data_IF_796015160404
#
_entry.id   IF_796015160404
#
_cell.length_a   1.000
_cell.length_b   1.000
_cell.length_c   1.000
_cell.angle_alpha   90.00
_cell.angle_beta   90.00
_cell.angle_gamma   90.00
#
_symmetry.space_group_name_H-M   'P 1'
#
loop_
_entity.id
_entity.type
_entity.pdbx_description
1 polymer ?
#
# COMPACT_ATOMS: atom_id res chain seq x y z
N UNK A 1 3.42 -46.62 -91.37
CA UNK A 1 4.36 -46.10 -90.76
C UNK A 1 4.10 -44.25 -90.40
N UNK A 2 3.32 -44.10 -89.05
CA UNK A 2 2.92 -42.79 -88.38
C UNK A 2 4.00 -41.69 -88.39
N UNK A 3 4.08 -41.18 -88.43
CA UNK A 3 4.56 -39.24 -88.10
C UNK A 3 4.03 -38.75 -86.72
N UNK A 4 3.76 -38.70 -85.74
CA UNK A 4 3.77 -38.07 -84.70
C UNK A 4 4.36 -36.49 -84.56
N UNK A 5 3.69 -35.69 -85.03
CA UNK A 5 3.87 -34.31 -84.93
C UNK A 5 3.96 -33.48 -83.45
N UNK A 6 4.69 -33.25 -82.72
CA UNK A 6 4.91 -33.00 -81.58
C UNK A 6 4.17 -31.00 -81.74
N UNK A 7 3.00 -31.04 -81.19
CA UNK A 7 3.10 -29.18 -81.00
C UNK A 7 3.49 -28.76 -79.29
N UNK A 8 4.57 -27.83 -79.97
CA UNK A 8 5.06 -27.11 -78.59
C UNK A 8 4.50 -26.05 -78.78
N UNK A 9 3.07 -25.76 -77.69
CA UNK A 9 2.73 -24.22 -76.94
C UNK A 9 3.84 -23.41 -76.01
N UNK A 10 4.11 -22.31 -76.78
CA UNK A 10 5.03 -21.27 -75.91
C UNK A 10 4.04 -20.68 -75.10
N UNK A 11 4.01 -20.89 -73.70
CA UNK A 11 3.47 -19.97 -72.84
C UNK A 11 3.99 -18.58 -72.82
N UNK A 12 3.42 -17.63 -73.48
CA UNK A 12 3.92 -16.44 -73.38
C UNK A 12 4.10 -15.71 -71.23
N UNK A 13 5.20 -16.14 -70.85
CA UNK A 13 4.48 -16.02 -69.27
C UNK A 13 5.41 -14.22 -68.99
N UNK A 14 5.51 -13.50 -69.70
CA UNK A 14 5.78 -12.31 -69.31
C UNK A 14 4.78 -11.32 -68.75
N UNK A 15 3.40 -11.24 -69.06
CA UNK A 15 2.80 -10.83 -68.44
C UNK A 15 1.81 -11.01 -66.79
N UNK A 16 2.51 -12.09 -66.97
CA UNK A 16 1.72 -12.19 -65.43
C UNK A 16 2.72 -12.11 -64.19
N UNK A 17 3.93 -12.16 -64.21
CA UNK A 17 5.10 -12.08 -63.19
C UNK A 17 5.30 -10.38 -63.17
N UNK A 18 4.94 -9.62 -63.87
CA UNK A 18 4.36 -7.80 -63.76
C UNK A 18 3.64 -7.65 -62.59
N UNK A 19 2.60 -8.48 -62.78
CA UNK A 19 1.21 -8.14 -62.46
C UNK A 19 1.11 -8.68 -60.73
N UNK A 20 2.04 -9.89 -60.33
CA UNK A 20 2.28 -10.38 -59.33
C UNK A 20 2.87 -9.73 -58.50
N UNK A 21 4.07 -9.41 -59.14
CA UNK A 21 5.19 -8.84 -58.56
C UNK A 21 4.32 -7.59 -57.60
N UNK A 22 3.51 -6.26 -58.86
CA UNK A 22 2.77 -5.63 -58.27
C UNK A 22 1.77 -5.48 -57.12
N UNK A 23 1.23 -6.45 -57.44
CA UNK A 23 0.07 -7.26 -56.09
C UNK A 23 0.72 -7.37 -54.86
N UNK A 24 2.05 -8.04 -54.75
CA UNK A 24 2.71 -8.43 -54.12
C UNK A 24 3.53 -7.50 -53.39
N UNK A 25 4.11 -6.03 -54.26
CA UNK A 25 4.25 -5.02 -53.43
C UNK A 25 3.24 -3.77 -52.56
N UNK A 26 2.13 -4.04 -53.35
CA UNK A 26 0.92 -3.41 -52.88
C UNK A 26 0.26 -4.27 -51.53
N UNK A 27 0.02 -5.10 -51.09
CA UNK A 27 -0.16 -6.14 -50.36
C UNK A 27 0.84 -5.94 -49.35
N UNK A 28 2.12 -5.81 -49.57
CA UNK A 28 3.12 -5.48 -48.54
C UNK A 28 3.03 -4.05 -47.89
N UNK A 29 3.05 -2.84 -48.88
CA UNK A 29 2.92 -1.87 -48.53
C UNK A 29 1.75 -1.59 -47.47
N UNK A 30 0.54 -2.32 -48.00
CA UNK A 30 -1.23 -2.01 -47.00
C UNK A 30 -0.85 -2.99 -45.84
N UNK A 31 0.06 -3.79 -45.87
CA UNK A 31 0.32 -4.67 -44.32
C UNK A 31 1.33 -3.58 -43.55
N UNK A 32 2.21 -2.82 -43.95
CA UNK A 32 3.11 -1.91 -43.25
C UNK A 32 2.24 -1.03 -42.57
N UNK A 33 1.16 -0.26 -43.87
CA UNK A 33 0.58 1.07 -43.08
C UNK A 33 0.02 0.52 -42.35
N UNK A 34 -0.89 -0.18 -42.03
CA UNK A 34 -1.31 -1.18 -40.55
C UNK A 34 -0.93 -1.30 -39.48
N UNK A 35 0.08 -0.94 -39.60
CA UNK A 35 1.02 -1.21 -38.23
C UNK A 35 1.26 0.15 -37.54
N UNK A 36 0.52 1.09 -37.79
CA UNK A 36 0.97 2.15 -37.07
C UNK A 36 -0.17 1.58 -35.86
N UNK A 37 0.00 0.88 -34.70
CA UNK A 37 -0.66 0.79 -33.75
C UNK A 37 -1.05 2.12 -32.59
N UNK A 38 -2.12 2.10 -33.15
CA UNK A 38 -2.18 3.50 -32.28
C UNK A 38 -2.00 3.26 -30.72
N UNK A 39 -0.94 4.40 -30.39
CA UNK A 39 -0.47 4.10 -29.01
C UNK A 39 -1.86 4.66 -28.42
N UNK A 40 -2.72 3.93 -28.03
CA UNK A 40 -3.86 4.38 -27.53
C UNK A 40 -2.90 5.31 -26.11
N UNK A 41 -3.60 6.17 -25.61
CA UNK A 41 -3.30 7.29 -24.69
C UNK A 41 -2.63 6.07 -23.50
N UNK A 42 -1.44 5.77 -23.16
CA UNK A 42 -1.41 4.61 -22.26
C UNK A 42 -1.14 5.13 -20.64
N UNK A 43 -1.68 6.26 -20.79
CA UNK A 43 -1.59 6.90 -19.20
C UNK A 43 -3.03 6.40 -17.79
N UNK A 44 -2.43 5.75 -17.20
CA UNK A 44 -3.50 5.04 -16.14
C UNK A 44 -3.91 6.51 -15.08
N UNK A 45 -4.59 6.85 -14.29
CA UNK A 45 -5.30 8.02 -13.68
C UNK A 45 -6.29 7.96 -12.52
N UNK A 46 -6.00 8.07 -11.59
CA UNK A 46 -7.04 8.03 -11.02
C UNK A 46 -6.75 9.17 -9.45
N UNK A 47 -8.23 9.60 -9.16
CA UNK A 47 -8.23 10.80 -8.26
C UNK A 47 -9.76 10.24 -7.36
N UNK A 48 -9.27 10.33 -6.27
CA UNK A 48 -9.80 9.95 -4.88
C UNK A 48 -10.22 11.24 -3.98
N UNK A 49 -11.08 10.95 -3.27
CA UNK A 49 -11.78 12.21 -2.10
C UNK A 49 -10.80 11.14 -1.22
N UNK A 50 -9.47 12.31 -0.40
CA UNK A 50 -8.97 11.67 0.61
C UNK A 50 -9.77 10.99 2.09
N UNK A 51 -11.16 11.81 2.15
CA UNK A 51 -11.89 11.41 3.36
C UNK A 51 -12.74 10.06 3.38
N UNK A 52 -13.26 10.47 2.36
CA UNK A 52 -14.01 8.85 2.29
C UNK A 52 -13.90 7.75 0.84
N UNK A 53 -12.55 8.30 0.23
CA UNK A 53 -11.59 6.94 -0.85
C UNK A 53 -12.93 7.32 -1.99
N UNK A 54 -13.60 7.71 -1.93
CA UNK A 54 -14.93 7.74 -3.21
C UNK A 54 -13.91 8.40 -4.34
N UNK A 55 -14.21 7.79 -5.85
CA UNK A 55 -13.43 8.10 -6.92
C UNK A 55 -13.98 9.23 -7.74
N UNK A 56 -13.12 10.08 -7.79
CA UNK A 56 -13.81 11.66 -8.72
C UNK A 56 -13.63 11.73 -10.02
N UNK A 57 -12.10 10.70 -9.96
CA UNK A 57 -11.58 10.66 -12.18
C UNK A 57 -11.10 9.45 -11.90
N UNK A 58 -11.30 8.91 -12.71
CA UNK A 58 -10.54 7.78 -13.47
C UNK A 58 -10.53 7.38 -14.83
N UNK A 59 -9.28 6.91 -15.20
CA UNK A 59 -8.75 6.65 -16.58
C UNK A 59 -8.02 5.74 -16.77
N UNK A 60 -8.32 4.68 -17.33
CA UNK A 60 -7.62 2.93 -17.32
C UNK A 60 -6.60 3.03 -15.89
N UNK A 61 -7.65 3.47 -14.73
CA UNK A 61 -7.07 2.90 -13.61
C UNK A 61 -7.30 1.77 -13.26
N UNK A 62 -7.89 0.80 -14.23
CA UNK A 62 -7.83 -0.61 -13.39
C UNK A 62 -6.17 -1.69 -14.26
N UNK A 63 -5.63 -0.92 -14.90
CA UNK A 63 -4.79 -1.36 -15.84
C UNK A 63 -3.36 -1.61 -15.16
N UNK A 64 -3.22 -2.61 -15.21
CA UNK A 64 -1.85 -3.53 -14.89
C UNK A 64 -0.84 -2.83 -15.41
N UNK A 65 0.06 -1.89 -14.18
CA UNK A 65 1.35 -1.44 -14.75
C UNK A 65 2.55 -1.36 -13.88
N UNK A 66 3.64 -1.34 -13.81
CA UNK A 66 4.54 -1.09 -12.91
C UNK A 66 4.47 -0.12 -12.22
N UNK A 67 4.56 -0.18 -10.80
CA UNK A 67 4.94 1.11 -10.21
C UNK A 67 5.85 1.88 -10.09
N UNK A 68 7.04 1.56 -10.31
CA UNK A 68 8.29 1.62 -10.35
C UNK A 68 8.95 2.90 -8.47
N UNK A 69 9.33 3.83 -7.86
CA UNK A 69 9.70 3.59 -6.75
C UNK A 69 8.02 4.44 -5.63
N UNK A 70 7.07 4.14 -6.67
CA UNK A 70 5.69 3.91 -5.81
C UNK A 70 5.46 2.65 -4.88
N UNK A 71 6.10 2.09 -5.29
CA UNK A 71 6.77 0.93 -4.57
C UNK A 71 7.39 1.20 -3.22
N UNK A 72 8.02 2.24 -2.82
CA UNK A 72 8.01 2.36 -1.13
C UNK A 72 7.20 3.27 -0.36
N UNK A 73 5.98 3.55 -0.87
CA UNK A 73 4.74 3.63 -0.45
C UNK A 73 4.30 2.48 0.60
N UNK A 74 4.51 1.21 -0.09
CA UNK A 74 3.87 0.18 0.90
C UNK A 74 5.64 -0.17 1.67
N UNK A 75 6.35 -0.21 1.51
CA UNK A 75 7.54 0.03 2.20
C UNK A 75 7.82 0.69 3.55
N UNK A 76 7.59 2.24 3.30
CA UNK A 76 7.07 2.85 4.71
C UNK A 76 5.71 2.77 4.97
N UNK A 77 4.62 2.41 4.86
CA UNK A 77 3.68 1.64 5.61
C UNK A 77 3.70 0.81 6.64
N UNK A 78 4.63 -0.55 5.96
CA UNK A 78 5.28 -1.51 6.89
C UNK A 78 6.04 -1.66 7.60
N UNK A 79 6.75 -0.06 7.31
CA UNK A 79 7.81 0.14 8.32
C UNK A 79 7.40 1.24 9.69
N UNK A 80 5.94 2.25 9.44
CA UNK A 80 5.48 3.04 10.07
C UNK A 80 4.96 1.99 11.15
N UNK A 81 3.73 0.49 10.49
CA UNK A 81 3.50 -0.37 10.70
C UNK A 81 4.41 -0.95 12.08
N UNK A 82 5.45 -1.34 11.79
CA UNK A 82 6.25 -2.15 12.48
C UNK A 82 7.12 -1.48 13.77
N UNK A 83 6.89 -0.03 13.63
CA UNK A 83 7.58 0.75 14.46
C UNK A 83 6.28 1.08 15.30
N UNK A 84 4.77 1.95 15.23
CA UNK A 84 3.64 1.76 15.32
C UNK A 84 2.62 0.93 16.41
N UNK A 85 2.75 -0.53 15.64
CA UNK A 85 1.90 -1.46 16.00
C UNK A 85 2.33 -2.28 16.51
N UNK A 86 3.67 -2.87 15.77
CA UNK A 86 4.29 -4.10 16.27
C UNK A 86 5.25 -4.01 17.31
N UNK A 87 5.73 -2.61 17.70
CA UNK A 87 6.75 -1.94 18.15
C UNK A 87 8.23 -3.18 18.00
N UNK A 88 8.66 -3.25 16.88
CA UNK A 88 9.91 -4.52 16.64
C UNK A 88 10.94 -3.79 16.29
N UNK A 89 10.40 -2.28 15.50
CA UNK A 89 11.49 -1.35 15.44
C UNK A 89 11.33 -0.08 16.08
N UNK A 90 12.61 0.83 16.03
CA UNK A 90 12.55 1.94 16.33
C UNK A 90 13.37 2.77 15.30
N UNK A 91 12.87 4.12 16.07
CA UNK A 91 13.30 5.56 14.48
C UNK A 91 14.95 5.91 15.10
N UNK A 92 15.23 5.53 16.18
CA UNK A 92 17.04 5.53 16.67
C UNK A 92 17.48 3.98 16.45
N UNK A 93 16.85 3.58 16.28
CA UNK A 93 17.82 1.80 15.91
C UNK A 93 18.60 2.33 15.05
N UNK A 94 19.62 1.39 15.28
CA UNK A 94 20.84 1.52 14.46
C UNK A 94 20.73 -0.12 13.95
N UNK A 95 21.20 0.01 12.33
CA UNK A 95 20.71 -1.53 11.87
C UNK A 95 22.10 -1.84 11.15
N UNK A 96 22.26 -2.67 10.61
CA UNK A 96 23.67 -3.18 10.46
C UNK A 96 23.35 -3.02 8.37
N UNK A 97 23.96 -2.52 7.62
CA UNK A 97 23.80 -2.95 6.02
C UNK A 97 24.61 -3.66 5.68
N UNK A 98 23.34 -4.56 4.39
CA UNK A 98 23.91 -6.04 3.90
C UNK A 98 24.77 -5.55 2.61
N UNK A 99 25.49 -6.38 2.71
CA UNK A 99 26.06 -6.14 0.88
C UNK A 99 24.93 -6.43 0.06
N UNK A 100 23.81 -6.94 -0.11
CA UNK A 100 22.96 -6.45 -0.90
C UNK A 100 22.18 -5.07 -1.40
N UNK A 101 22.08 -4.64 0.08
CA UNK A 101 21.26 -3.30 0.24
C UNK A 101 22.44 -2.09 -0.32
N UNK A 102 23.73 -2.20 0.33
CA UNK A 102 24.72 -1.39 -0.73
C UNK A 102 25.15 -1.36 -1.88
N UNK A 103 24.84 -2.70 -2.92
CA UNK A 103 25.26 -2.61 -4.43
C UNK A 103 23.59 -2.50 -4.74
N UNK A 104 22.52 -1.63 -4.38
CA UNK A 104 22.06 -1.43 -4.90
C UNK A 104 21.50 -0.51 -5.87
N UNK A 105 20.93 -0.19 -7.00
CA UNK A 105 20.91 0.46 -7.97
C UNK A 105 20.61 1.91 -7.73
N UNK A 106 20.83 3.36 -8.37
CA UNK A 106 20.42 4.43 -8.04
C UNK A 106 18.98 4.31 -8.73
N UNK A 107 18.00 5.24 -7.76
CA UNK A 107 18.42 6.40 -6.84
C UNK A 107 18.96 5.61 -5.42
N UNK A 108 20.60 6.14 -4.77
CA UNK A 108 20.50 5.28 -3.29
C UNK A 108 20.95 6.85 -2.60
N UNK A 109 20.92 6.47 -1.40
CA UNK A 109 21.81 6.76 -0.46
C UNK A 109 23.18 6.63 -0.60
N UNK A 110 23.55 5.43 -0.74
CA UNK A 110 25.42 5.76 -0.70
C UNK A 110 25.29 4.76 0.43
N UNK A 111 25.09 3.84 1.14
CA UNK A 111 25.15 3.08 2.06
C UNK A 111 26.10 2.21 1.97
N UNK A 112 27.07 1.77 3.29
CA UNK A 112 28.19 1.23 2.75
C UNK A 112 28.07 -0.57 3.20
N UNK A 113 28.08 -1.71 2.66
CA UNK A 113 27.82 -2.88 3.80
C UNK A 113 29.07 -3.03 4.66
N UNK A 114 28.40 -3.59 6.17
CA UNK A 114 29.06 -3.64 7.02
C UNK A 114 28.67 -2.58 8.21
N UNK A 115 28.64 -1.38 7.69
CA UNK A 115 28.28 0.27 8.61
C UNK A 115 26.89 -0.16 9.02
N UNK A 116 26.71 0.75 9.78
CA UNK A 116 25.44 0.64 10.66
C UNK A 116 24.40 2.47 10.03
N UNK A 117 22.99 2.15 9.99
CA UNK A 117 22.16 3.76 10.03
C UNK A 117 20.92 3.25 10.69
N UNK A 118 20.80 4.44 10.94
CA UNK A 118 19.07 4.42 12.09
C UNK A 118 17.96 4.39 11.22
N UNK A 119 16.65 3.68 11.52
CA UNK A 119 15.87 4.07 10.78
C UNK A 119 15.20 5.21 10.52
N UNK A 120 15.15 6.25 11.29
CA UNK A 120 14.64 6.98 10.83
C UNK A 120 15.59 7.83 9.85
N UNK A 121 17.04 7.35 9.84
CA UNK A 121 17.35 8.37 8.17
C UNK A 121 17.46 7.19 7.15
N UNK A 122 17.25 5.88 7.34
CA UNK A 122 16.84 4.93 6.11
C UNK A 122 15.15 5.63 5.39
N UNK A 123 13.95 5.83 6.57
CA UNK A 123 13.16 6.36 5.94
C UNK A 123 13.03 7.46 5.56
N UNK A 124 13.56 8.56 5.66
CA UNK A 124 13.90 9.71 5.03
C UNK A 124 14.48 9.87 3.87
N UNK A 125 15.21 9.23 3.59
CA UNK A 125 15.66 8.40 2.02
C UNK A 125 15.16 7.82 1.35
N UNK A 126 14.42 6.55 1.94
CA UNK A 126 13.20 5.98 0.93
C UNK A 126 12.32 6.96 0.54
N UNK A 127 12.17 7.87 1.35
CA UNK A 127 10.91 9.06 1.09
C UNK A 127 10.94 10.17 -0.19
N UNK A 128 12.62 10.91 0.30
CA UNK A 128 12.66 12.12 -0.48
C UNK A 128 13.34 11.61 -1.61
N UNK A 129 14.53 11.23 -1.15
CA UNK A 129 15.54 10.79 -2.18
C UNK A 129 14.89 9.64 -3.31
N UNK A 130 14.22 8.95 -2.22
CA UNK A 130 13.69 7.66 -2.88
C UNK A 130 14.90 6.71 -3.24
N UNK A 131 15.58 6.42 -1.93
CA UNK A 131 16.99 5.51 -2.29
C UNK A 131 16.07 4.26 -2.00
N UNK A 132 16.80 3.13 -3.42
CA UNK A 132 16.68 1.82 -2.92
C UNK A 132 17.31 1.02 -2.26
N UNK A 133 18.84 1.16 -1.77
CA UNK A 133 19.36 0.76 -0.71
C UNK A 133 18.81 1.00 0.62
N UNK A 134 18.20 2.08 1.00
CA UNK A 134 17.44 2.16 2.19
C UNK A 134 15.93 1.51 1.94
N UNK A 135 15.60 1.25 1.01
CA UNK A 135 14.42 0.56 1.25
C UNK A 135 14.74 -1.04 1.61
N UNK A 136 15.65 -1.26 0.93
CA UNK A 136 16.25 -2.82 0.87
C UNK A 136 16.50 -3.04 2.54
N UNK A 137 17.62 -2.44 3.30
CA UNK A 137 17.73 -2.58 4.51
C UNK A 137 16.50 -2.45 5.18
N UNK A 138 15.35 -1.67 5.12
CA UNK A 138 14.24 -1.33 5.54
C UNK A 138 13.55 -2.95 5.83
N UNK A 139 13.08 -3.74 4.46
CA UNK A 139 12.56 -4.67 3.92
C UNK A 139 13.41 -5.94 5.02
N UNK A 140 14.69 -5.51 4.79
CA UNK A 140 15.39 -6.86 5.68
C UNK A 140 15.43 -6.91 6.88
N UNK A 141 15.04 -5.95 7.73
CA UNK A 141 15.14 -5.10 8.96
C UNK A 141 13.89 -6.39 9.35
N UNK A 142 12.47 -5.29 8.79
CA UNK A 142 11.08 -6.04 8.97
C UNK A 142 10.74 -7.65 9.24
N UNK A 143 12.21 -8.28 7.91
CA UNK A 143 11.29 -9.61 7.63
C UNK A 143 12.50 -10.60 7.56
N UNK A 144 14.09 -10.14 7.30
CA UNK A 144 14.93 -10.79 7.09
C UNK A 144 15.29 -11.19 5.87
N UNK A 145 14.63 -11.14 4.91
CA UNK A 145 15.01 -11.26 3.22
C UNK A 145 14.08 -10.12 2.69
N UNK A 146 14.22 -9.76 1.64
CA UNK A 146 13.55 -8.61 0.86
C UNK A 146 13.00 -9.43 -0.23
N UNK A 147 13.05 -10.35 -0.16
CA UNK A 147 12.18 -11.62 -0.60
C UNK A 147 10.77 -11.86 0.17
N UNK A 148 10.91 -12.20 1.36
CA UNK A 148 9.82 -12.33 2.50
C UNK A 148 9.10 -10.93 2.87
N UNK A 149 9.72 -9.86 2.03
CA UNK A 149 9.56 -8.48 2.95
C UNK A 149 8.08 -8.00 1.29
N UNK A 150 8.84 -8.95 0.54
CA UNK A 150 7.89 -8.74 -0.70
C UNK A 150 6.55 -9.34 -0.77
N UNK A 151 6.35 -10.48 -0.15
CA UNK A 151 5.65 -11.45 -0.12
C UNK A 151 4.49 -10.89 1.15
N UNK A 152 4.85 -9.98 2.34
CA UNK A 152 4.34 -9.54 3.32
C UNK A 152 3.77 -8.27 2.43
N UNK A 153 4.25 -7.87 1.78
CA UNK A 153 3.95 -6.36 0.62
C UNK A 153 2.64 -7.06 0.15
N UNK A 154 2.63 -7.99 -0.70
CA UNK A 154 1.48 -8.28 -1.45
C UNK A 154 0.67 -8.72 -0.80
N UNK A 155 0.76 -9.52 0.22
CA UNK A 155 -0.24 -10.10 1.10
C UNK A 155 -1.34 -8.71 1.95
N UNK A 156 -0.46 -7.67 2.30
CA UNK A 156 -0.62 -6.22 3.09
C UNK A 156 -1.84 -5.57 1.99
N UNK A 157 -1.00 -5.70 0.71
CA UNK A 157 -2.20 -5.01 -0.57
C UNK A 157 -3.32 -5.22 -1.12
N UNK A 158 -3.34 -6.62 -0.59
CA UNK A 158 -4.44 -7.42 -0.64
C UNK A 158 -5.85 -7.48 0.64
N UNK A 159 -5.27 -6.84 1.63
CA UNK A 159 -5.86 -7.03 2.89
C UNK A 159 -6.23 -5.66 2.80
N UNK A 160 -5.86 -4.78 1.77
CA UNK A 160 -6.30 -2.83 1.70
C UNK A 160 -6.77 -3.23 0.58
N UNK A 161 -7.56 -4.49 -0.11
CA UNK A 161 -8.42 -3.86 -0.96
C UNK A 161 -7.78 -3.68 -2.59
N UNK A 162 -6.07 -3.91 -2.44
CA UNK A 162 -5.34 -3.34 -3.67
C UNK A 162 -5.34 -4.67 -4.74
N UNK A 163 -6.59 -5.31 -4.86
CA UNK A 163 -6.65 -6.55 -5.92
C UNK A 163 -5.80 -7.00 -6.98
N UNK A 164 -5.61 -5.52 -7.85
CA UNK A 164 -4.64 -5.85 -8.99
C UNK A 164 -3.26 -5.34 -8.70
N UNK A 165 -2.55 -6.08 -7.28
CA UNK A 165 -1.26 -5.27 -6.83
C UNK A 165 -0.35 -6.49 -6.63
N UNK A 166 0.93 -6.60 -7.08
CA UNK A 166 1.95 -7.42 -6.61
C UNK A 166 3.18 -6.84 -6.59
N UNK A 167 4.00 -6.57 -5.41
CA UNK A 167 5.03 -6.88 -5.17
C UNK A 167 6.18 -7.86 -5.20
N UNK A 168 7.22 -7.38 -5.90
CA UNK A 168 8.53 -7.99 -5.91
C UNK A 168 9.76 -8.66 -5.14
N UNK A 169 9.87 -6.56 -5.02
CA UNK A 169 10.91 -5.99 -3.98
C UNK A 169 10.24 -4.65 -3.57
N UNK A 170 11.39 -4.29 -2.44
CA UNK A 170 10.81 -2.96 -1.69
C UNK A 170 11.19 -1.88 -2.64
N UNK A 171 11.67 -1.57 -3.85
CA UNK A 171 12.05 -0.66 -4.37
C UNK A 171 11.74 0.01 -5.35
N UNK A 172 11.15 -0.66 -5.67
CA UNK A 172 10.49 -0.65 -7.35
C UNK A 172 10.93 -0.80 -8.21
N UNK A 173 12.21 -1.06 -8.28
CA UNK A 173 12.73 -1.20 -9.98
C UNK A 173 12.13 -2.97 -10.76
N UNK A 174 12.30 -2.72 -12.11
CA UNK A 174 12.00 -3.24 -13.09
C UNK A 174 12.19 -5.02 -12.84
N UNK A 175 11.14 -5.73 -11.92
CA UNK A 175 11.02 -7.13 -12.07
C UNK A 175 9.53 -7.77 -13.00
N UNK A 176 9.92 -9.28 -13.09
CA UNK A 176 8.65 -10.01 -14.13
C UNK A 176 7.46 -10.20 -12.27
N UNK A 177 6.50 -9.83 -12.68
CA UNK A 177 5.48 -9.82 -12.01
C UNK A 177 5.27 -8.54 -10.52
N UNK A 178 6.17 -7.73 -10.94
CA UNK A 178 5.67 -6.69 -10.26
C UNK A 178 4.97 -5.65 -10.53
N UNK A 179 3.80 -5.06 -10.31
CA UNK A 179 2.84 -4.66 -10.81
C UNK A 179 1.86 -4.01 -9.83
N UNK A 180 1.42 -3.26 -10.16
CA UNK A 180 -0.43 -2.62 -9.58
C UNK A 180 -0.63 -1.81 -10.55
N UNK A 181 -2.02 -0.92 -9.90
CA UNK A 181 -2.86 -0.10 -10.75
C UNK A 181 -3.20 1.28 -10.38
N UNK A 182 -3.68 2.42 -10.77
CA UNK A 182 -3.52 3.52 -10.48
C UNK A 182 -4.71 3.52 -9.07
N UNK A 183 -6.09 3.40 -9.19
CA UNK A 183 -6.45 2.99 -8.63
C UNK A 183 -6.17 2.14 -6.97
N UNK A 184 -4.93 0.76 -6.98
CA UNK A 184 -4.57 0.17 -5.92
C UNK A 184 -3.66 1.14 -5.22
N UNK A 185 -2.87 1.84 -6.04
CA UNK A 185 -2.20 2.84 -5.63
C UNK A 185 -2.80 4.16 -4.78
N UNK A 186 -3.61 4.52 -5.50
CA UNK A 186 -4.23 5.46 -4.78
C UNK A 186 -4.83 4.74 -3.09
N UNK A 187 -5.21 4.02 -3.19
CA UNK A 187 -5.80 3.28 -1.68
C UNK A 187 -4.69 3.34 -0.89
N UNK A 188 -3.53 2.86 -1.55
CA UNK A 188 -2.07 2.82 -0.65
C UNK A 188 -1.78 4.29 -0.68
N UNK A 189 -2.10 5.13 -1.16
CA UNK A 189 -1.70 6.76 -0.81
C UNK A 189 -2.72 7.32 0.43
N UNK A 190 -3.95 6.77 0.03
CA UNK A 190 -5.12 7.58 1.46
C UNK A 190 -4.71 6.48 2.90
N UNK A 191 -4.43 5.17 2.55
CA UNK A 191 -3.72 4.40 3.51
C UNK A 191 -3.04 4.67 4.58
N UNK A 192 -1.68 5.24 3.88
CA UNK A 192 -0.31 5.74 4.40
C UNK A 192 -0.73 7.53 5.05
N UNK A 193 -1.86 7.67 4.35
CA UNK A 193 -2.29 8.99 5.06
C UNK A 193 -2.98 9.17 6.54
N UNK A 194 -3.83 8.08 6.17
CA UNK A 194 -5.01 7.78 7.22
C UNK A 194 -4.44 7.36 8.06
N UNK A 195 -4.07 6.22 8.41
CA UNK A 195 -3.12 5.05 9.00
C UNK A 195 -2.16 5.95 10.08
N UNK A 196 -1.04 6.33 9.00
CA UNK A 196 -0.07 7.48 9.98
C UNK A 196 0.05 9.12 9.62
N UNK A 197 -0.91 9.77 10.32
CA UNK A 197 -0.83 10.57 10.21
C UNK A 197 0.87 11.52 10.75
N UNK A 198 1.21 11.29 11.56
CA UNK A 198 2.24 11.31 12.13
C UNK A 198 4.07 11.31 11.51
N UNK A 199 3.85 10.55 10.51
CA UNK A 199 4.80 10.43 9.42
C UNK A 199 4.29 10.73 8.00
N UNK A 200 3.01 11.15 7.87
CA UNK A 200 2.40 11.94 6.83
C UNK A 200 3.45 13.26 6.17
N UNK A 201 3.91 14.11 7.47
CA UNK A 201 4.14 15.13 7.07
C UNK A 201 5.53 14.91 5.87
N UNK A 202 5.92 14.08 6.30
CA UNK A 202 7.60 14.21 5.72
C UNK A 202 7.40 13.68 4.23
N UNK A 203 6.54 13.62 3.34
CA UNK A 203 6.25 13.29 2.23
C UNK A 203 6.07 14.51 1.63
N UNK A 204 5.59 15.75 2.26
CA UNK A 204 5.44 17.32 1.66
C UNK A 204 6.99 18.57 2.23
N UNK A 205 8.08 17.38 2.62
CA UNK A 205 8.98 17.92 2.89
C UNK A 205 9.84 18.38 1.55
N UNK A 206 10.35 19.56 1.27
CA UNK A 206 10.79 19.30 -0.30
C UNK A 206 12.33 18.88 0.51
N UNK A 207 13.26 19.35 1.62
CA UNK A 207 14.33 18.74 1.62
C UNK A 207 14.45 17.92 3.12
N UNK A 208 15.04 16.97 3.16
CA UNK A 208 15.43 17.11 5.04
C UNK A 208 17.16 16.49 4.82
N UNK A 209 17.87 16.56 5.94
CA UNK A 209 18.81 16.56 6.27
C UNK A 209 19.10 14.78 6.94
N UNK A 210 20.26 14.16 6.41
CA UNK A 210 20.44 12.55 6.81
C UNK A 210 22.08 12.95 7.13
N UNK A 211 22.62 12.84 7.48
CA UNK A 211 24.37 12.52 8.11
C UNK A 211 24.81 13.92 7.95
N UNK A 212 24.80 15.02 8.44
CA UNK A 212 24.63 16.08 7.70
C UNK A 212 24.29 16.56 6.38
N UNK A 213 24.02 15.64 5.79
CA UNK A 213 23.86 16.09 4.04
C UNK A 213 22.89 16.36 3.87
N UNK A 214 22.44 17.35 3.61
CA UNK A 214 20.78 17.68 2.35
C UNK A 214 20.38 16.99 1.51
N UNK A 215 19.13 16.33 1.79
CA UNK A 215 18.65 15.49 0.29
C UNK A 215 17.61 16.23 0.24
N UNK A 216 17.26 16.13 -1.32
CA UNK A 216 16.35 17.08 -1.66
C UNK A 216 14.95 16.20 -2.51
N UNK A 217 14.09 16.74 -1.97
CA UNK A 217 12.62 15.49 -2.38
C UNK A 217 12.63 15.30 -3.55
N UNK A 218 12.04 14.46 -4.49
CA UNK A 218 12.36 13.58 -5.71
C UNK A 218 10.80 14.79 -6.60
N UNK A 219 9.94 14.92 -5.33
CA UNK A 219 8.45 15.65 -5.68
C UNK A 219 8.94 17.01 -5.83
N UNK A 220 9.87 17.97 -5.33
CA UNK A 220 9.97 19.24 -5.28
C UNK A 220 9.34 20.13 -6.19
N UNK A 221 9.46 19.77 -7.31
CA UNK A 221 8.92 20.29 -8.26
C UNK A 221 7.20 20.82 -8.05
N UNK A 222 6.61 19.97 -8.14
CA UNK A 222 5.29 19.80 -7.67
C UNK A 222 4.92 20.07 -6.72
N UNK A 223 5.51 20.22 -5.49
CA UNK A 223 5.43 20.49 -3.74
C UNK A 223 5.40 21.93 -4.17
N UNK A 224 6.35 22.83 -4.88
CA UNK A 224 6.62 23.99 -4.79
C UNK A 224 5.52 24.33 -5.98
N UNK A 225 4.92 24.08 -6.98
CA UNK A 225 4.14 24.71 -8.00
C UNK A 225 2.61 24.50 -7.87
N UNK A 226 2.22 23.30 -7.61
CA UNK A 226 1.35 23.07 -7.07
C UNK A 226 0.19 23.63 -5.66
N UNK A 227 -0.91 24.28 -5.92
CA UNK A 227 -1.59 25.04 -4.68
C UNK A 227 -1.89 23.66 -3.65
N UNK A 228 -1.88 23.72 -2.48
CA UNK A 228 -2.11 22.70 -1.35
C UNK A 228 -1.31 21.61 -1.78
N UNK A 229 -0.12 20.95 -2.58
CA UNK A 229 0.52 20.00 -2.19
C UNK A 229 1.46 19.87 -1.30
N UNK A 230 1.69 18.49 -0.84
CA UNK A 230 1.96 17.75 0.57
C UNK A 230 2.02 16.54 0.36
N UNK A 231 2.45 16.08 -0.79
CA UNK A 231 2.71 14.67 -0.88
C UNK A 231 2.65 14.05 -2.53
N UNK A 232 3.36 12.96 -2.82
CA UNK A 232 3.51 11.89 -1.98
C UNK A 232 4.77 10.82 -2.27
N UNK A 233 4.62 10.59 -3.71
CA UNK A 233 5.87 10.16 -4.31
C UNK A 233 5.94 9.81 -5.58
N UNK A 234 6.91 10.20 -6.33
CA UNK A 234 8.06 9.93 -7.98
C UNK A 234 7.93 8.66 -7.95
N UNK A 235 7.35 8.27 -9.23
CA UNK A 235 8.73 6.95 -9.36
C UNK A 235 8.93 6.89 -11.06
N UNK A 236 10.21 5.96 -11.48
CA UNK A 236 10.63 6.56 -13.02
C UNK A 236 10.87 4.65 -13.13
N UNK A 237 10.89 4.40 -13.92
CA UNK A 237 11.83 3.43 -14.39
C UNK A 237 11.73 3.19 -16.26
N UNK A 238 12.31 2.60 -17.11
CA UNK A 238 12.67 2.97 -18.61
C UNK A 238 10.94 2.59 -18.71
N UNK A 239 10.81 1.19 -17.79
CA UNK A 239 9.33 0.27 -18.89
C UNK A 239 7.98 0.65 -17.73
N UNK A 240 8.32 1.61 -16.60
CA UNK A 240 7.32 2.22 -16.32
C UNK A 240 6.63 3.26 -17.16
N UNK A 241 7.55 4.20 -17.65
CA UNK A 241 7.43 5.71 -17.61
C UNK A 241 7.45 6.22 -16.18
N UNK A 242 7.03 7.55 -16.42
CA UNK A 242 6.89 8.93 -15.33
C UNK A 242 5.89 8.56 -14.48
N UNK A 243 5.56 8.36 -13.33
CA UNK A 243 4.82 7.80 -12.30
C UNK A 243 4.41 8.93 -11.39
N UNK A 244 3.52 8.89 -10.39
CA UNK A 244 3.43 10.20 -9.54
C UNK A 244 1.86 9.63 -8.94
N UNK A 245 2.26 9.49 -7.13
CA UNK A 245 1.07 9.83 -6.20
C UNK A 245 1.63 11.42 -5.58
N UNK A 246 0.47 11.50 -5.16
CA UNK A 246 0.16 13.00 -4.98
C UNK A 246 -1.08 13.39 -4.70
N UNK A 247 -1.38 14.38 -3.00
CA UNK A 247 -2.25 14.30 -2.33
C UNK A 247 -1.95 16.44 -2.51
N UNK A 248 -2.98 16.64 -1.97
CA UNK A 248 -3.32 18.54 -2.18
C UNK A 248 -4.63 18.83 -0.93
N UNK A 249 -4.39 19.73 -0.28
CA UNK A 249 -5.08 19.96 0.52
C UNK A 249 -6.07 21.40 0.34
N UNK A 250 -6.90 21.89 0.05
CA UNK A 250 -7.83 22.72 0.08
C UNK A 250 -8.83 23.16 0.91
N UNK A 251 -9.42 23.99 0.79
CA UNK A 251 -10.61 24.31 2.03
C UNK A 251 -12.13 23.22 1.15
N UNK A 252 -12.03 22.88 -0.04
CA UNK A 252 -13.08 22.14 -0.25
C UNK A 252 -12.95 20.86 0.17
N UNK A 253 -11.30 20.16 0.77
CA UNK A 253 -11.18 19.06 1.20
C UNK A 253 -9.85 18.53 0.81
N UNK A 254 -9.28 17.49 0.93
CA UNK A 254 -8.54 16.77 0.05
C UNK A 254 -8.59 15.71 -0.70
N UNK A 255 -7.77 15.72 -2.12
CA UNK A 255 -7.63 14.68 -3.42
C UNK A 255 -6.00 14.39 -3.19
N UNK A 256 -6.34 13.36 -3.47
CA UNK A 256 -4.99 11.86 -3.76
C UNK A 256 -5.35 12.16 -5.19
N UNK A 257 -4.08 12.19 -6.05
CA UNK A 257 -3.63 11.44 -7.26
C UNK A 257 -2.77 10.68 -7.64
N UNK A 258 -3.21 9.80 -8.25
CA UNK A 258 -2.04 8.98 -9.29
C UNK A 258 -2.15 8.79 -10.60
N UNK A 259 -1.01 9.05 -11.25
CA UNK A 259 -0.56 8.69 -12.83
C UNK A 259 0.20 7.85 -13.13
N UNK A 260 -0.14 7.12 -13.63
CA UNK A 260 1.29 5.69 -14.31
C UNK A 260 1.38 5.89 -15.64
N UNK A 261 2.85 5.84 -16.62
CA UNK A 261 3.16 5.69 -17.27
C UNK A 261 3.23 7.10 -18.16
N UNK A 262 3.52 8.18 -17.93
CA UNK A 262 3.51 9.52 -18.85
C UNK A 262 4.89 9.11 -19.00
N UNK A 263 5.32 9.89 -20.74
CA UNK A 263 5.97 9.50 -21.24
C UNK A 263 7.43 10.61 -20.54
N UNK A 264 6.90 11.83 -20.19
CA UNK A 264 7.87 12.29 -19.64
C UNK A 264 7.48 12.96 -18.58
N UNK A 265 8.54 13.66 -17.58
CA UNK A 265 8.02 14.37 -15.98
C UNK A 265 7.06 15.61 -16.31
N UNK A 266 7.18 16.41 -17.43
CA UNK A 266 6.80 17.44 -17.92
C UNK A 266 4.84 16.80 -17.64
N UNK A 267 4.82 15.97 -19.08
CA UNK A 267 3.30 15.41 -18.89
C UNK A 267 2.80 15.20 -17.43
N UNK A 268 4.21 14.31 -16.93
CA UNK A 268 3.08 13.89 -15.51
C UNK A 268 2.41 14.61 -14.63
N UNK A 269 3.32 15.95 -14.65
CA UNK A 269 3.14 17.05 -13.97
C UNK A 269 1.67 17.91 -14.59
N UNK A 270 1.76 18.09 -15.51
CA UNK A 270 0.75 18.92 -16.19
C UNK A 270 -0.72 17.78 -16.06
N UNK A 271 -0.65 16.87 -16.78
CA UNK A 271 -2.02 15.36 -16.20
C UNK A 271 -2.08 15.77 -14.46
N UNK A 272 -1.16 15.48 -13.75
CA UNK A 272 -1.56 15.55 -12.51
C UNK A 272 -2.19 16.71 -11.71
N UNK A 273 -1.91 18.21 -12.31
CA UNK A 273 -2.65 19.65 -11.75
C UNK A 273 -3.72 19.39 -12.62
N UNK A 274 -4.10 19.26 -14.08
CA UNK A 274 -5.10 18.64 -14.46
C UNK A 274 -6.17 18.18 -13.35
N UNK A 275 -6.21 16.92 -13.38
CA UNK A 275 -6.74 15.78 -12.32
C UNK A 275 -7.01 16.09 -11.51
N UNK A 276 -6.07 16.75 -10.52
CA UNK A 276 -6.17 17.22 -9.15
C UNK A 276 -7.46 18.55 -9.08
N UNK A 277 -7.33 19.95 -10.03
CA UNK A 277 -8.34 20.31 -10.16
C UNK A 277 -9.68 19.66 -10.78
N UNK A 278 -9.94 18.82 -11.32
CA UNK A 278 -11.34 17.63 -11.56
C UNK A 278 -11.84 17.21 -10.43
N UNK A 279 -10.52 16.97 -9.45
CA UNK A 279 -10.91 16.14 -8.37
C UNK A 279 -11.66 17.19 -7.34
N UNK A 280 -10.80 18.45 -7.32
CA UNK A 280 -11.32 19.38 -6.26
C UNK A 280 -12.66 19.88 -6.88
N UNK A 281 -12.99 19.80 -8.20
CA UNK A 281 -14.42 20.38 -8.47
C UNK A 281 -15.57 19.52 -8.48
N UNK A 282 -15.11 18.31 -8.22
CA UNK A 282 -16.13 16.88 -8.06
C UNK A 282 -16.17 16.79 -6.73
N UNK A 283 -15.28 17.39 -6.29
CA UNK A 283 -15.47 16.86 -4.44
C UNK A 283 -16.90 17.22 -3.62
N UNK A 284 -17.46 18.41 -4.43
CA UNK A 284 -18.46 19.68 -3.81
C UNK A 284 -20.12 18.66 -4.35
N UNK A 285 -19.21 17.96 -5.42
CA UNK A 285 -20.84 16.83 -6.30
C UNK A 285 -21.51 16.30 -6.03
N UNK A 286 -20.47 15.66 -4.73
CA UNK A 286 -21.10 14.07 -3.78
C UNK A 286 -21.46 14.18 -2.88
N UNK A 287 -22.32 13.46 -2.49
CA UNK A 287 -23.30 13.46 -0.82
C UNK A 287 -21.95 12.50 -0.18
N UNK A 288 -21.72 12.80 1.21
CA UNK A 288 -20.80 12.79 1.77
C UNK A 288 -20.60 11.18 2.55
N UNK A 289 -21.89 9.89 2.28
CA UNK A 289 -21.99 9.02 2.60
C UNK A 289 -21.59 7.65 1.30
N UNK A 290 -20.70 7.32 1.02
CA UNK A 290 -20.86 5.94 0.57
C UNK A 290 -19.68 4.93 1.31
N UNK A 291 -20.72 4.25 2.11
CA UNK A 291 -19.81 3.44 2.97
C UNK A 291 -19.10 2.43 2.19
N UNK A 292 -17.86 1.85 2.57
CA UNK A 292 -15.87 1.05 2.81
C UNK A 292 -17.02 0.24 1.96
N UNK A 293 -17.22 -0.52 1.05
CA UNK A 293 -18.28 -2.28 0.86
C UNK A 293 -16.86 -3.02 1.77
N UNK A 294 -17.98 -4.08 2.60
CA UNK A 294 -17.25 -4.94 3.04
C UNK A 294 -16.07 -5.65 2.72
N UNK A 295 -14.68 -5.42 3.24
CA UNK A 295 -13.49 -5.94 2.83
C UNK A 295 -14.01 -7.53 2.64
N UNK A 296 -13.88 -8.33 1.62
CA UNK A 296 -14.19 -9.20 1.38
C UNK A 296 -12.26 -10.49 1.18
N UNK A 297 -12.24 -10.88 2.35
CA UNK A 297 -11.20 -11.68 3.12
C UNK A 297 -11.56 -13.23 2.30
N UNK A 298 -12.64 -13.30 2.12
CA UNK A 298 -12.54 -14.88 1.46
C UNK A 298 -12.00 -15.39 -0.01
N UNK A 299 -11.09 -14.00 -0.21
CA UNK A 299 -9.86 -14.35 -1.52
C UNK A 299 -8.78 -14.44 -0.88
N UNK A 300 -8.19 -14.54 0.07
CA UNK A 300 -7.04 -14.77 0.44
C UNK A 300 -6.90 -16.49 1.00
N UNK A 301 -7.67 -17.26 1.01
CA UNK A 301 -7.61 -18.34 1.45
C UNK A 301 -7.25 -19.82 0.88
N UNK A 302 -6.68 -20.56 1.26
CA UNK A 302 -5.74 -21.77 0.33
C UNK A 302 -4.49 -21.35 0.10
N UNK A 303 -3.67 -20.40 -0.97
CA UNK A 303 -2.08 -20.06 -1.01
C UNK A 303 -1.95 -19.13 0.17
N UNK A 304 -2.95 -18.61 0.65
CA UNK A 304 -1.65 -17.51 1.54
C UNK A 304 -1.94 -18.13 3.03
N UNK A 305 -2.39 -18.78 3.37
CA UNK A 305 -2.10 -19.45 4.72
C UNK A 305 -0.40 -19.88 5.33
N UNK A 306 -0.02 -20.48 4.06
CA UNK A 306 1.64 -20.75 4.37
C UNK A 306 1.99 -19.43 4.73
N UNK A 307 2.15 -18.58 3.69
CA UNK A 307 2.56 -17.60 3.92
C UNK A 307 2.54 -16.27 5.04
N UNK A 308 1.12 -16.44 5.90
CA UNK A 308 0.76 -16.19 7.31
C UNK A 308 1.84 -17.20 8.20
N UNK A 309 1.20 -17.96 7.64
CA UNK A 309 2.24 -19.17 8.95
C UNK A 309 4.26 -18.63 8.78
N UNK A 310 4.20 -18.17 7.83
CA UNK A 310 6.09 -17.58 7.75
C UNK A 310 5.85 -16.28 8.15
N UNK A 311 4.94 -15.65 8.35
CA UNK A 311 5.10 -13.90 8.82
C UNK A 311 5.10 -14.65 10.58
N UNK A 312 4.50 -15.46 10.88
CA UNK A 312 4.09 -15.98 11.99
C UNK A 312 5.17 -16.84 12.86
N UNK A 313 6.21 -16.96 12.02
CA UNK A 313 7.29 -17.78 12.40
C UNK A 313 8.78 -16.90 12.59
N UNK A 314 8.41 -15.74 12.96
CA UNK A 314 9.58 -14.38 13.32
C UNK A 314 9.54 -14.85 14.64
N UNK A 315 10.65 -14.98 15.40
CA UNK A 315 10.75 -14.85 16.95
C UNK A 315 10.23 -13.93 17.45
N UNK A 316 9.38 -14.00 18.25
CA UNK A 316 8.90 -13.06 19.28
C UNK A 316 10.40 -11.64 19.07
N UNK A 317 9.85 -10.41 19.54
CA UNK A 317 10.94 -9.26 19.64
C UNK A 317 11.54 -9.79 21.38
N UNK A 318 12.83 -10.21 21.39
CA UNK A 318 13.19 -10.27 22.29
C UNK A 318 13.17 -9.24 23.49
N UNK A 319 12.12 -9.27 24.52
CA UNK A 319 11.40 -8.38 25.29
C UNK A 319 12.54 -8.14 26.18
N UNK A 320 13.85 -7.64 26.00
CA UNK A 320 14.38 -6.41 27.26
C UNK A 320 13.20 -5.57 27.77
N UNK A 321 12.20 -6.13 28.83
CA UNK A 321 11.83 -5.07 29.53
C UNK A 321 12.45 -3.91 29.70
N UNK A 322 12.41 -3.22 29.04
CA UNK A 322 12.32 -1.60 29.30
C UNK A 322 11.39 -1.15 29.87
N UNK A 323 11.03 -0.74 31.35
CA UNK A 323 10.12 0.25 32.38
C UNK A 323 10.68 1.67 31.45
N UNK A 324 10.14 1.94 30.59
CA UNK A 324 10.31 3.15 30.49
C UNK A 324 9.05 4.35 31.44
N UNK A 325 9.80 4.61 32.39
CA UNK A 325 9.08 5.29 33.44
C UNK A 325 9.18 6.86 32.42
N UNK A 326 8.35 7.27 31.74
CA UNK A 326 8.51 8.49 31.43
C UNK A 326 7.96 9.35 32.48
N UNK A 327 8.56 10.22 32.94
CA UNK A 327 8.65 11.67 33.75
C UNK A 327 7.59 12.19 32.98
N UNK A 328 6.42 12.17 33.24
CA UNK A 328 5.75 13.58 32.41
C UNK A 328 6.14 14.89 33.25
N UNK A 329 7.19 16.29 31.97
CA UNK A 329 7.25 17.28 32.41
C UNK A 329 6.56 18.38 32.37
N UNK A 330 5.26 18.85 33.10
CA UNK A 330 4.52 19.26 32.78
C UNK A 330 5.05 20.72 32.07
N UNK A 331 4.56 21.32 31.19
CA UNK A 331 4.42 22.26 30.26
C UNK A 331 3.14 22.94 30.85
N UNK A 332 3.01 23.99 31.33
CA UNK A 332 2.02 24.96 31.87
C UNK A 332 1.35 25.37 30.00
N UNK A 333 0.14 24.89 29.40
CA UNK A 333 -0.39 25.65 28.73
C UNK A 333 -1.32 26.38 29.94
N UNK A 334 -1.27 27.46 29.50
CA UNK A 334 -2.39 28.66 30.20
C UNK A 334 -3.64 28.56 29.00
N UNK A 335 -5.05 28.52 29.42
CA UNK A 335 -5.84 29.41 28.75
C UNK A 335 -6.57 28.53 27.56
N UNK A 336 -7.51 27.61 27.53
CA UNK A 336 -8.72 27.57 26.93
C UNK A 336 -9.89 26.99 28.09
N UNK A 337 -10.31 27.65 27.68
CA UNK A 337 -12.29 27.84 28.45
C UNK A 337 -12.47 25.82 28.67
N UNK A 338 -13.15 26.26 29.98
CA UNK A 338 -13.43 25.33 30.54
C UNK A 338 -14.68 24.67 29.40
N UNK A 339 -14.97 23.69 28.31
CA UNK A 339 -16.07 22.94 28.43
C UNK A 339 -15.03 21.37 28.87
N UNK A 340 -16.85 20.98 30.14
CA UNK A 340 -16.89 19.98 30.81
C UNK A 340 -16.25 18.52 30.34
N UNK A 341 -15.07 18.00 30.55
CA UNK A 341 -14.48 16.85 30.89
C UNK A 341 -15.80 15.70 31.50
N UNK A 342 -15.84 14.67 30.63
CA UNK A 342 -16.99 13.51 31.08
C UNK A 342 -15.52 12.53 31.98
N UNK A 343 -16.33 12.35 33.22
CA UNK A 343 -15.33 11.94 34.19
C UNK A 343 -14.62 10.29 33.32
N UNK A 344 -13.22 10.64 33.48
CA UNK A 344 -12.43 9.69 33.40
C UNK A 344 -12.65 8.05 34.05
N UNK A 345 -13.21 7.25 32.99
CA UNK A 345 -13.03 6.31 34.29
C UNK A 345 -11.85 5.40 34.59
N UNK A 346 -11.92 5.53 35.92
CA UNK A 346 -10.51 4.47 36.34
C UNK A 346 -10.36 3.28 35.82
N UNK A 347 -9.36 3.21 35.18
CA UNK A 347 -8.76 1.68 34.37
C UNK A 347 -9.05 0.66 35.47
N UNK A 348 -9.46 -1.01 35.42
CA UNK A 348 -9.54 -1.57 36.06
C UNK A 348 -7.83 -1.72 35.88
N UNK A 349 -7.13 -2.30 37.21
CA UNK A 349 -5.90 -3.08 37.22
C UNK A 349 -5.46 -3.86 36.21
N UNK A 350 -4.75 -3.50 35.21
CA UNK A 350 -4.23 -3.97 33.42
C UNK A 350 -4.16 -5.63 34.29
N UNK A 351 -4.96 -6.35 34.28
CA UNK A 351 -4.31 -7.76 33.90
C UNK A 351 -3.27 -7.91 32.56
N UNK A 352 -1.93 -7.53 32.87
CA UNK A 352 -1.06 -8.77 32.46
C UNK A 352 -1.41 -9.53 32.11
N UNK A 353 -2.09 -9.89 30.28
CA UNK A 353 -2.20 -11.27 30.17
C UNK A 353 -0.45 -11.78 29.37
N UNK A 354 0.28 -12.63 30.64
CA UNK A 354 1.60 -13.35 30.67
C UNK A 354 1.52 -14.14 29.40
N UNK A 355 2.72 -14.35 28.81
CA UNK A 355 3.03 -14.98 27.69
C UNK A 355 2.62 -16.79 28.46
N UNK A 356 2.28 -17.15 28.96
CA UNK A 356 1.80 -18.25 29.91
C UNK A 356 0.20 -18.79 29.56
N UNK A 357 -0.62 -17.34 29.54
CA UNK A 357 -1.85 -17.48 29.28
C UNK A 357 -2.02 -17.54 27.77
N UNK A 358 -1.21 -16.90 27.11
CA UNK A 358 -1.61 -17.63 24.97
C UNK A 358 -1.19 -18.68 24.91
N UNK A 359 -0.05 -19.67 26.12
CA UNK A 359 0.08 -20.92 25.73
C UNK A 359 -0.30 -21.66 26.10
N UNK A 360 -1.40 -21.55 27.31
CA UNK A 360 -2.78 -21.79 27.78
C UNK A 360 -3.95 -22.19 26.68
N UNK A 361 -3.87 -20.97 25.90
CA UNK A 361 -4.87 -20.91 25.08
C UNK A 361 -4.78 -21.74 23.90
N UNK A 362 -3.65 -21.47 23.49
CA UNK A 362 -2.75 -22.55 22.32
C UNK A 362 -3.19 -24.03 22.62
N UNK A 363 -3.30 -24.61 23.76
CA UNK A 363 -3.35 -26.09 24.25
C UNK A 363 -4.47 -26.21 24.51
N UNK A 364 -4.93 -25.42 24.72
CA UNK A 364 -7.30 -25.58 24.62
C UNK A 364 -7.48 -25.92 23.44
N UNK A 365 -6.89 -25.36 22.33
CA UNK A 365 -7.75 -25.39 21.29
C UNK A 365 -8.25 -26.48 20.83
N UNK A 366 -7.43 -27.63 21.09
CA UNK A 366 -8.35 -28.99 20.86
C UNK A 366 -9.19 -29.63 21.66
N UNK A 367 -10.08 -28.64 22.11
CA UNK A 367 -11.41 -28.97 22.28
C UNK A 367 -12.60 -28.32 22.39
N UNK A 368 -12.53 -27.09 21.02
CA UNK A 368 -13.75 -26.06 21.43
C UNK A 368 -14.01 -26.64 19.49
N UNK A 369 -15.60 -26.32 19.37
CA UNK A 369 -15.98 -26.79 18.19
C UNK A 369 -15.15 -25.81 16.72
N UNK A 370 -15.05 -26.50 15.84
CA UNK A 370 -14.91 -26.08 14.94
C UNK A 370 -16.02 -24.82 13.51
N UNK A 371 -17.26 -24.87 14.51
CA UNK A 371 -18.12 -23.90 13.68
C UNK A 371 -17.83 -22.80 14.21
N UNK A 372 -17.96 -22.08 12.86
CA UNK A 372 -17.88 -20.83 12.40
C UNK A 372 -19.01 -19.72 12.77
N UNK A 373 -19.74 -19.90 14.36
CA UNK A 373 -20.88 -19.37 14.87
C UNK A 373 -20.19 -17.95 16.00
N UNK A 374 -18.94 -17.76 15.77
CA UNK A 374 -18.43 -16.66 16.22
C UNK A 374 -18.23 -15.41 15.89
N UNK A 375 -18.35 -13.79 16.12
CA UNK A 375 -18.17 -12.89 15.81
C UNK A 375 -17.08 -12.28 16.74
N UNK A 376 -15.64 -11.40 16.32
CA UNK A 376 -15.81 -10.79 17.22
C UNK A 376 -16.41 -8.73 17.01
N UNK A 377 -16.39 -7.78 17.92
CA UNK A 377 -16.75 -6.83 17.63
C UNK A 377 -15.23 -5.74 18.36
N UNK A 378 -14.43 -5.25 17.71
CA UNK A 378 -13.49 -4.45 17.49
C UNK A 378 -13.17 -2.90 17.90
N UNK A 379 -12.73 -2.58 19.44
CA UNK A 379 -12.78 -0.55 18.95
C UNK A 379 -14.22 -0.53 19.19
N UNK A 380 -14.39 0.74 19.81
CA UNK A 380 -15.15 1.98 19.23
C UNK A 380 -14.97 3.13 19.03
N UNK A 381 -15.66 3.43 17.82
CA UNK A 381 -14.79 4.87 17.09
C UNK A 381 -15.98 5.57 17.06
N UNK A 382 -15.87 6.94 17.26
CA UNK A 382 -16.69 8.04 17.19
C UNK A 382 -17.16 8.46 15.40
N UNK A 383 -16.25 8.07 14.27
CA UNK A 383 -16.23 8.29 13.06
C UNK A 383 -15.84 7.12 12.19
N UNK A 384 -17.02 6.52 11.28
CA UNK A 384 -16.17 5.51 10.20
C UNK A 384 -15.11 5.69 9.93
N UNK A 385 -14.27 6.71 9.44
CA UNK A 385 -12.62 7.15 9.38
C UNK A 385 -11.53 6.68 10.12
N UNK A 386 -11.93 6.67 11.35
CA UNK A 386 -11.43 6.11 12.34
C UNK A 386 -11.12 4.89 12.77
N UNK A 387 -12.52 4.24 12.58
CA UNK A 387 -12.79 2.21 12.02
C UNK A 387 -12.08 1.89 10.98
N UNK A 388 -12.19 2.31 9.87
CA UNK A 388 -11.28 2.49 8.93
C UNK A 388 -10.04 2.69 8.59
N UNK A 389 -9.26 3.40 9.53
CA UNK A 389 -7.92 3.33 10.04
C UNK A 389 -7.12 2.23 10.51
N UNK A 390 -8.25 1.76 11.45
CA UNK A 390 -7.47 0.90 12.50
C UNK A 390 -7.99 -0.41 11.79
N UNK A 391 -8.88 -1.08 11.22
CA UNK A 391 -9.47 -2.52 10.23
C UNK A 391 -8.31 -3.09 9.53
N UNK A 392 -7.25 -1.87 9.22
CA UNK A 392 -6.34 -2.68 8.26
C UNK A 392 -5.12 -3.27 9.67
N UNK A 393 -4.57 -2.36 10.57
CA UNK A 393 -3.85 -2.49 11.76
C UNK A 393 -4.42 -3.86 12.44
N UNK A 394 -5.74 -3.97 12.67
CA UNK A 394 -6.36 -5.06 13.29
C UNK A 394 -5.70 -6.22 12.58
N UNK A 395 -6.47 -6.60 11.57
CA UNK A 395 -6.03 -7.57 10.76
C UNK A 395 -4.35 -8.04 10.30
N UNK A 396 -3.76 -6.87 10.39
CA UNK A 396 -2.26 -7.13 10.24
C UNK A 396 -1.46 -7.57 11.45
N UNK A 397 -3.08 -7.37 12.61
CA UNK A 397 -2.16 -7.69 14.05
C UNK A 397 -2.50 -9.37 14.23
N UNK A 398 -3.45 -9.62 13.60
CA UNK A 398 -3.96 -10.75 13.81
C UNK A 398 -4.28 -11.62 12.82
N UNK A 399 -3.47 -11.94 11.77
CA UNK A 399 -3.62 -12.43 10.39
C UNK A 399 -3.77 -13.82 10.22
N UNK A 400 -3.15 -14.67 11.06
CA UNK A 400 -3.46 -16.23 11.15
C UNK A 400 -4.63 -16.73 11.61
N UNK A 401 -5.58 -15.19 12.29
CA UNK A 401 -6.68 -16.17 12.41
C UNK A 401 -7.89 -15.66 11.97
N UNK A 402 -7.50 -14.02 11.26
CA UNK A 402 -8.63 -12.85 11.01
C UNK A 402 -8.62 -13.31 9.32
N UNK A 403 -7.54 -14.05 8.64
CA UNK A 403 -7.19 -13.97 7.25
C UNK A 403 -8.85 -14.13 6.46
N UNK A 404 -9.20 -15.51 6.74
CA UNK A 404 -10.72 -16.11 6.44
C UNK A 404 -11.62 -15.76 6.73
N UNK A 405 -11.70 -14.48 7.64
CA UNK A 405 -13.12 -13.47 8.68
C UNK A 405 -13.68 -12.88 7.17
N UNK A 406 -15.09 -12.52 7.57
CA UNK A 406 -15.73 -11.35 7.31
C UNK A 406 -15.39 -10.14 8.20
N UNK A 407 -14.87 -9.22 7.15
CA UNK A 407 -15.17 -7.84 7.66
C UNK A 407 -15.28 -6.84 7.71
N UNK A 408 -16.51 -6.07 8.31
CA UNK A 408 -17.32 -5.05 8.23
C UNK A 408 -17.22 -4.03 9.09
N UNK A 409 -17.54 -2.67 9.33
CA UNK A 409 -18.05 -1.57 10.02
C UNK A 409 -19.38 -1.51 10.61
N UNK A 410 -19.51 -1.40 11.73
CA UNK A 410 -20.97 -1.83 12.23
C UNK A 410 -21.67 -0.29 12.90
N UNK A 411 -22.57 0.07 12.70
CA UNK A 411 -23.30 0.92 13.81
C UNK A 411 -23.46 0.25 14.84
N UNK A 412 -22.89 1.28 16.37
CA UNK A 412 -22.65 0.58 17.13
C UNK A 412 -23.71 2.06 18.86
N UNK A 413 -24.25 1.12 19.46
CA UNK A 413 -24.32 2.10 20.91
C UNK A 413 -23.26 2.12 21.87
N UNK A 414 -23.06 3.03 22.37
CA UNK A 414 -22.12 2.32 23.27
C UNK A 414 -22.95 3.34 24.66
N UNK A 415 -23.01 3.27 25.88
CA UNK A 415 -23.46 4.49 26.93
C UNK A 415 -24.32 5.52 26.49
N UNK A 416 -25.64 5.38 25.57
CA UNK A 416 -26.20 6.21 24.93
C UNK A 416 -25.45 7.09 23.65
N UNK A 417 -24.30 6.36 23.59
CA UNK A 417 -23.28 7.29 21.89
C UNK A 417 -23.43 6.39 21.11
N UNK A 418 -23.60 7.14 20.22
CA UNK A 418 -23.35 6.14 18.32
C UNK A 418 -22.34 6.64 18.22
N UNK A 419 -21.69 5.34 17.60
CA UNK A 419 -20.18 4.73 17.12
C UNK A 419 -20.39 3.94 16.30
N UNK A 420 -19.13 3.63 15.77
CA UNK A 420 -18.68 2.42 14.87
C UNK A 420 -17.90 1.49 16.00
N UNK A 421 -17.93 0.14 15.06
CA UNK A 421 -17.19 -1.25 15.48
C UNK A 421 -16.81 -1.45 14.73
N UNK A 422 -15.40 -2.35 14.65
CA UNK A 422 -15.17 -3.16 13.51
C UNK A 422 -15.31 -4.35 14.01
N UNK A 423 -16.12 -5.02 13.52
CA UNK A 423 -16.55 -6.40 13.50
C UNK A 423 -16.69 -7.49 12.55
N UNK A 424 -15.72 -8.83 13.16
CA UNK A 424 -15.17 -9.74 12.25
C UNK A 424 -16.51 -11.12 12.34
N UNK A 425 -17.09 -11.30 11.22
CA UNK A 425 -17.48 -12.86 11.30
C UNK A 425 -16.65 -14.00 10.83
N UNK A 426 -17.64 -15.42 11.28
CA UNK A 426 -17.02 -16.57 10.47
C UNK A 426 -16.01 -17.00 11.28
N UNK A 427 -15.87 -16.71 12.34
CA UNK A 427 -14.95 -17.19 13.35
C UNK A 427 -15.39 -18.54 14.15
N UNK A 428 -14.00 -19.24 14.38
CA UNK A 428 -14.53 -20.54 15.57
C UNK A 428 -14.28 -19.56 16.97
N UNK A 429 -14.63 -20.43 17.46
CA UNK A 429 -14.36 -19.95 19.13
C UNK A 429 -12.70 -19.95 19.12
N UNK A 430 -11.67 -20.57 18.74
CA UNK A 430 -10.20 -20.69 19.09
C UNK A 430 -9.74 -19.62 18.62
N UNK A 431 -9.92 -19.12 17.20
CA UNK A 431 -9.92 -17.82 16.12
C UNK A 431 -10.24 -16.88 17.00
N UNK A 432 -11.40 -16.67 17.09
CA UNK A 432 -12.27 -15.27 18.27
C UNK A 432 -11.07 -14.87 19.48
N UNK A 433 -10.73 -16.03 20.07
CA UNK A 433 -10.40 -15.87 21.31
C UNK A 433 -8.23 -15.21 20.94
N UNK A 434 -7.89 -16.20 20.31
CA UNK A 434 -7.15 -15.79 20.04
C UNK A 434 -6.55 -14.19 19.02
N UNK A 435 -7.22 -14.14 18.38
CA UNK A 435 -7.73 -12.77 17.50
C UNK A 435 -7.84 -11.91 18.92
N UNK A 436 -8.94 -11.81 20.00
CA UNK A 436 -9.28 -10.60 20.45
C UNK A 436 -7.94 -11.06 21.58
N UNK A 437 -7.55 -11.91 21.99
CA UNK A 437 -5.95 -11.87 22.88
C UNK A 437 -4.97 -10.50 22.03
N UNK A 438 -4.75 -11.14 21.10
CA UNK A 438 -3.45 -10.04 20.47
C UNK A 438 -4.16 -8.83 20.20
N UNK A 439 -5.23 -8.29 19.73
CA UNK A 439 -6.19 -6.98 19.61
C UNK A 439 -5.82 -6.19 21.15
N UNK A 440 -6.34 -6.71 22.34
CA UNK A 440 -6.05 -6.74 23.30
C UNK A 440 -4.76 -6.20 24.07
N UNK A 441 -3.84 -6.76 23.76
CA UNK A 441 -2.14 -6.24 23.55
C UNK A 441 -2.23 -5.33 23.11
N UNK A 442 -2.70 -5.04 21.85
CA UNK A 442 -2.24 -3.33 20.98
C UNK A 442 -3.32 -2.21 21.81
N UNK A 443 -3.76 -2.35 23.26
CA UNK A 443 -4.46 -1.38 23.69
C UNK A 443 -5.87 -1.32 23.28
N UNK A 444 -6.33 -2.42 22.17
CA UNK A 444 -7.65 -2.00 21.80
C UNK A 444 -9.05 -2.64 21.96
N UNK A 445 -9.93 -2.79 22.60
CA UNK A 445 -11.29 -3.51 23.07
C UNK A 445 -11.38 -4.39 22.34
N UNK A 446 -11.53 -5.45 22.50
CA UNK A 446 -12.67 -6.61 21.48
C UNK A 446 -13.41 -7.65 22.49
N UNK A 447 -14.22 -7.39 22.14
CA UNK A 447 -15.58 -8.36 22.12
C UNK A 447 -15.85 -9.75 21.22
N UNK A 448 -16.05 -10.94 22.24
CA UNK A 448 -16.11 -12.06 21.77
C UNK A 448 -18.32 -12.10 21.88
N UNK A 449 -18.80 -12.66 20.77
CA UNK A 449 -20.20 -12.66 20.87
C UNK A 449 -20.64 -14.25 19.59
N UNK A 450 -21.61 -14.80 19.83
CA UNK A 450 -22.37 -15.82 19.31
C UNK A 450 -23.01 -15.09 18.30
N UNK A 451 -23.09 -15.63 16.98
CA UNK A 451 -24.12 -15.15 15.93
C UNK A 451 -25.10 -15.21 15.53
#
# INVERSE_FOLDING_TARGET
MRVISTLSFKFRADGYQKSFSLILVLVISLTLFTAKVVSSDTLSMAVIDAKNGQALFSQNDEIRRQPASLTKMMTLYLTFYSIEVLGQISLDQRVKISKKASKEPPSRLGLEAGKTETIRNLIRSAALRSANDSATVLAEVISGTERKFAEYMTLSAKIMGMENTQFKNAHGLTEQGHYSTASDMAILARRLMMDFPEYYHLFGKMFTTVNGNRIKNTNWKFLKTYSGADGIKTGYTQAAGFNLAASAQRSSGRVIGVILGASGSGERTKRMTEMLDMGFSNIQNFPNEIPLSAINLRNLSGKNAAIVSQINSFPPPRTKSIILQRKFDTIAIRNFTEVARPKIFQRPNSLYLDSTILSKIENSSQLLSDEKDHLIHVGFYYTISNAERDITKVILSSIDTLADSKASIVDVIRENVKGYSIEFEELTAAQAMKACARIRINSIDCVISLR
#
